data_IF_839971044745
#
_entry.id   IF_839971044745
#
_cell.length_a   1.000
_cell.length_b   1.000
_cell.length_c   1.000
_cell.angle_alpha   90.00
_cell.angle_beta   90.00
_cell.angle_gamma   90.00
#
_symmetry.space_group_name_H-M   'P 1'
#
loop_
_entity.id
_entity.type
_entity.pdbx_description
1 polymer ?
#
# COMPACT_ATOMS: atom_id res chain seq x y z
N UNK A 1 12.51 10.08 14.47
CA UNK A 1 12.38 10.62 13.05
C UNK A 1 11.22 9.80 12.47
N UNK A 2 10.19 10.72 12.18
CA UNK A 2 9.29 9.82 11.47
C UNK A 2 8.98 9.39 10.45
N UNK A 3 8.56 8.00 9.97
CA UNK A 3 8.93 7.30 8.83
C UNK A 3 8.26 7.84 7.66
N UNK A 4 8.30 7.86 6.42
CA UNK A 4 7.80 7.89 5.66
C UNK A 4 6.20 7.18 5.19
N UNK A 5 5.54 7.85 4.95
CA UNK A 5 4.23 6.96 4.76
C UNK A 5 4.56 7.16 3.19
N UNK A 6 4.03 4.99 3.21
CA UNK A 6 4.06 4.87 1.54
C UNK A 6 2.77 4.24 1.42
N UNK A 7 2.10 4.57 0.19
CA UNK A 7 0.98 3.81 -0.35
C UNK A 7 1.13 3.40 -1.92
N UNK A 8 1.05 1.63 -1.89
CA UNK A 8 0.43 1.25 -3.16
C UNK A 8 -0.33 1.28 -4.33
N UNK A 9 -0.06 1.54 -5.37
CA UNK A 9 -1.07 1.47 -6.58
C UNK A 9 -1.21 0.15 -7.12
N UNK A 10 -2.31 -0.59 -6.93
CA UNK A 10 -2.19 -2.05 -7.61
C UNK A 10 -2.14 -3.27 -6.79
N UNK A 11 -2.52 -4.13 -6.68
CA UNK A 11 -2.53 -5.55 -5.80
C UNK A 11 -2.29 -6.44 -6.54
N UNK A 12 -1.80 -6.75 -7.53
CA UNK A 12 -1.89 -7.24 -8.54
C UNK A 12 -0.31 -8.39 -8.25
N UNK A 13 -0.10 -9.56 -8.47
CA UNK A 13 1.04 -10.42 -8.98
C UNK A 13 2.79 -9.71 -8.42
N UNK A 14 2.62 -9.02 -9.41
CA UNK A 14 3.97 -8.00 -9.61
C UNK A 14 4.04 -7.24 -8.29
N UNK A 15 3.02 -6.79 -7.71
CA UNK A 15 3.02 -5.57 -6.42
C UNK A 15 3.53 -6.66 -5.24
N UNK A 16 2.49 -7.28 -5.61
CA UNK A 16 2.60 -8.72 -4.07
C UNK A 16 4.37 -9.49 -4.07
N UNK A 17 4.70 -9.40 -5.40
CA UNK A 17 6.11 -10.22 -5.35
C UNK A 17 7.11 -9.34 -5.08
N UNK A 18 7.08 -7.95 -5.31
CA UNK A 18 7.97 -7.06 -5.41
C UNK A 18 8.09 -6.01 -4.18
N UNK A 19 7.32 -5.17 -4.58
CA UNK A 19 6.98 -3.90 -4.29
C UNK A 19 6.44 -3.96 -2.87
N UNK A 20 5.61 -4.96 -2.18
CA UNK A 20 5.12 -4.91 -0.86
C UNK A 20 5.97 -5.73 0.13
N UNK A 21 6.94 -7.05 -0.43
CA UNK A 21 7.78 -7.48 0.36
C UNK A 21 8.92 -6.25 0.38
N UNK A 22 9.81 -5.88 -0.61
CA UNK A 22 10.82 -4.40 -0.03
C UNK A 22 10.22 -3.78 0.64
N UNK A 23 9.11 -3.19 0.30
CA UNK A 23 8.61 -2.00 1.44
C UNK A 23 8.87 -2.28 2.90
N UNK A 24 7.78 -3.35 3.04
CA UNK A 24 8.29 -3.66 4.23
C UNK A 24 9.63 -4.14 4.98
N UNK A 25 10.38 -4.24 3.90
CA UNK A 25 12.01 -4.38 4.59
C UNK A 25 12.50 -2.91 5.13
N UNK A 26 11.54 -2.23 4.44
CA UNK A 26 12.73 -0.89 4.89
C UNK A 26 11.60 -0.20 6.08
N UNK A 27 11.00 -0.81 7.18
CA UNK A 27 10.11 -0.90 8.19
C UNK A 27 10.94 0.49 8.80
N UNK A 28 12.43 0.74 8.82
CA UNK A 28 12.63 1.31 10.27
C UNK A 28 12.83 2.98 9.16
N UNK A 29 12.50 2.98 8.31
CA UNK A 29 12.30 4.86 7.30
C UNK A 29 10.85 4.39 6.36
N UNK A 30 10.25 3.84 6.07
CA UNK A 30 9.16 3.42 5.38
C UNK A 30 7.85 2.92 6.27
N UNK A 31 6.83 3.52 6.44
CA UNK A 31 5.28 2.62 6.87
C UNK A 31 4.91 1.93 5.39
N UNK A 32 4.27 1.28 5.70
CA UNK A 32 2.91 1.35 4.21
C UNK A 32 1.79 1.06 4.85
N UNK A 33 1.10 2.55 4.21
CA UNK A 33 -0.26 2.63 5.40
C UNK A 33 -0.95 2.18 4.51
N UNK A 34 -1.33 1.66 3.23
CA UNK A 34 -2.51 1.56 2.63
C UNK A 34 -1.90 0.71 0.96
N UNK A 35 -2.84 0.57 0.53
CA UNK A 35 -2.91 -0.03 -1.09
C UNK A 35 -4.25 0.26 -1.55
N UNK A 36 -4.06 0.45 -3.20
CA UNK A 36 -5.49 0.15 -3.28
C UNK A 36 -5.40 -0.56 -4.97
N UNK A 37 -6.61 -0.84 -5.55
CA UNK A 37 -6.68 -1.80 -6.84
C UNK A 37 -8.40 -1.39 -7.05
N UNK A 38 -8.56 -1.09 -8.67
CA UNK A 38 -9.64 -1.04 -9.07
C UNK A 38 -10.33 -1.92 -8.56
N UNK A 39 -9.74 -3.51 -8.57
CA UNK A 39 -10.92 -4.35 -7.50
C UNK A 39 -10.83 -4.79 -6.49
N UNK A 40 -11.48 -4.33 -5.65
CA UNK A 40 -11.81 -3.77 -4.49
C UNK A 40 -10.87 -5.13 -3.40
N UNK A 41 -11.91 -6.21 -4.27
CA UNK A 41 -11.36 -7.62 -3.26
C UNK A 41 -10.21 -7.90 -3.48
N UNK A 42 -9.21 -7.84 -4.58
CA UNK A 42 -7.81 -7.98 -4.66
C UNK A 42 -7.44 -6.95 -3.71
N UNK A 43 -7.49 -5.72 -3.68
CA UNK A 43 -6.68 -5.00 -2.92
C UNK A 43 -7.24 -5.46 -1.19
N UNK A 44 -8.43 -5.89 -0.61
CA UNK A 44 -8.66 -6.34 0.85
C UNK A 44 -7.89 -7.56 0.84
N UNK A 45 -7.44 -8.40 -0.26
CA UNK A 45 -6.77 -9.41 -0.16
C UNK A 45 -5.60 -9.37 0.37
N UNK A 46 -4.79 -8.60 -0.86
CA UNK A 46 -3.47 -8.17 -0.38
C UNK A 46 -3.25 -7.32 1.02
N UNK A 47 -3.88 -6.67 1.89
CA UNK A 47 -4.32 -6.05 2.76
C UNK A 47 -4.08 -7.16 3.86
N UNK A 48 -4.91 -8.11 4.17
CA UNK A 48 -5.16 -9.11 4.62
C UNK A 48 -3.84 -9.83 4.74
N UNK A 49 -3.05 -10.06 3.64
CA UNK A 49 -2.20 -11.46 3.68
C UNK A 49 -0.78 -10.36 3.85
N UNK A 50 -0.64 -9.19 4.15
CA UNK A 50 0.83 -8.45 4.22
C UNK A 50 0.64 -7.61 5.69
N UNK A 51 -0.62 -7.36 5.84
CA UNK A 51 -0.84 -7.22 7.55
C UNK A 51 -0.94 -5.66 7.27
N UNK A 52 -1.19 -4.74 6.16
CA UNK A 52 -1.74 -3.79 5.60
C UNK A 52 -2.84 -2.95 6.28
N UNK A 53 -3.11 -2.06 6.93
CA UNK A 53 -3.77 -1.75 7.96
C UNK A 53 -5.40 -1.10 7.20
N UNK A 54 -4.98 -0.69 6.10
CA UNK A 54 -6.32 0.11 4.97
C UNK A 54 -6.27 -0.32 3.62
N UNK A 55 -7.08 -0.82 3.12
CA UNK A 55 -7.58 -0.55 1.63
C UNK A 55 -8.19 0.23 0.81
N UNK A 56 -8.34 0.44 -0.33
CA UNK A 56 -9.24 1.41 -1.18
C UNK A 56 -9.07 0.76 -2.45
N UNK A 57 -10.47 0.90 -2.50
CA UNK A 57 -10.67 0.61 -4.36
C UNK A 57 -10.91 1.86 -5.14
N UNK A 58 -10.01 2.95 -4.82
CA UNK A 58 -10.27 3.90 -5.75
C UNK A 58 -8.81 4.83 -5.25
N UNK A 59 -7.62 4.80 -6.12
CA UNK A 59 -6.52 5.42 -5.64
C UNK A 59 -6.83 6.96 -5.25
N UNK A 60 -8.11 7.38 -5.85
CA UNK A 60 -8.08 8.91 -5.84
C UNK A 60 -8.64 9.21 -4.44
N UNK A 61 -9.90 7.86 -3.45
CA UNK A 61 -9.91 8.37 -2.12
C UNK A 61 -8.42 7.76 -0.64
N UNK A 62 -8.12 6.73 -1.76
CA UNK A 62 -6.57 6.77 -0.71
C UNK A 62 -5.71 7.89 -0.80
N UNK A 63 -5.50 8.43 -1.66
CA UNK A 63 -4.48 9.98 -1.43
C UNK A 63 -5.42 10.95 -0.89
N UNK A 64 -6.63 11.21 -0.65
CA UNK A 64 -7.07 11.98 0.18
C UNK A 64 -6.92 11.25 1.62
N UNK A 65 -7.25 10.73 1.99
CA UNK A 65 -7.32 10.17 2.61
C UNK A 65 -5.89 9.91 3.77
N UNK A 66 -5.41 9.13 3.27
CA UNK A 66 -3.96 8.54 3.61
C UNK A 66 -2.82 9.66 3.46
N UNK A 67 -2.88 10.72 2.87
CA UNK A 67 -2.18 12.08 2.45
C UNK A 67 -0.31 10.99 2.54
N UNK A 68 -0.16 10.08 1.60
CA UNK A 68 1.29 9.84 1.63
C UNK A 68 2.29 10.68 1.14
N UNK A 69 3.41 10.29 1.62
CA UNK A 69 4.90 10.78 1.46
C UNK A 69 5.31 10.61 -0.06
N UNK A 70 5.08 8.88 -0.34
CA UNK A 70 5.13 8.82 -1.47
C UNK A 70 4.38 7.60 -2.04
N UNK A 71 4.14 7.48 -3.06
CA UNK A 71 3.40 6.43 -3.76
C UNK A 71 3.89 5.23 -4.65
N UNK A 72 3.86 4.37 -4.37
CA UNK A 72 4.64 3.31 -5.51
C UNK A 72 3.28 2.89 -6.55
N UNK A 73 3.70 2.65 -7.61
CA UNK A 73 2.79 2.17 -8.73
C UNK A 73 2.88 1.21 -9.57
#
# INVERSE_FOLDING_TARGET
MDKLKVCIVGAGQESRASHIPNLQRLTDMAELTALCDINEAAARDAAEKYGIARYYGSHIAMLETEKPDMVTV
#
